data_IF_701644519660
#
_entry.id   IF_701644519660
#
_cell.length_a   1.000
_cell.length_b   1.000
_cell.length_c   1.000
_cell.angle_alpha   90.00
_cell.angle_beta   90.00
_cell.angle_gamma   90.00
#
_symmetry.space_group_name_H-M   'P 1'
#
loop_
_entity.id
_entity.type
_entity.pdbx_description
1 polymer ?
#
# COMPACT_ATOMS: atom_id res chain seq x y z
N UNK A 1 0.70 1.08 11.60
CA UNK A 1 0.93 -0.80 11.40
C UNK A 1 0.33 -1.19 10.34
N UNK A 2 1.04 -1.75 9.47
CA UNK A 2 0.15 -2.95 8.07
C UNK A 2 -0.27 -3.76 9.16
N UNK A 3 -1.66 -3.57 9.70
CA UNK A 3 -1.94 -4.79 10.31
C UNK A 3 -2.85 -5.95 9.42
N UNK A 4 -2.11 -6.94 9.53
CA UNK A 4 -3.33 -8.18 9.45
C UNK A 4 -4.01 -8.51 10.06
N UNK A 5 -5.65 -8.18 9.82
CA UNK A 5 -6.80 -8.83 10.86
C UNK A 5 -6.60 -10.18 11.69
N UNK A 6 -6.18 -10.11 12.81
CA UNK A 6 -6.21 -11.25 13.33
C UNK A 6 -5.00 -11.58 14.25
N UNK A 7 -3.86 -10.89 13.36
CA UNK A 7 -2.73 -11.34 14.12
C UNK A 7 -2.23 -10.56 15.26
N UNK A 8 -1.90 -10.89 15.96
CA UNK A 8 -1.15 -10.29 17.12
C UNK A 8 0.49 -9.97 16.67
N UNK A 9 1.01 -8.97 17.60
CA UNK A 9 2.38 -8.32 17.60
C UNK A 9 2.96 -9.62 18.30
N UNK A 10 2.74 -10.09 18.58
CA UNK A 10 3.84 -11.21 19.46
C UNK A 10 4.00 -12.41 18.09
N UNK A 11 3.01 -12.84 17.18
CA UNK A 11 3.12 -13.84 16.64
C UNK A 11 3.76 -13.06 15.22
N UNK A 12 3.50 -11.54 14.91
CA UNK A 12 4.11 -10.77 14.19
C UNK A 12 5.59 -10.88 14.25
N UNK A 13 6.60 -10.79 15.70
CA UNK A 13 7.65 -11.00 15.98
C UNK A 13 8.28 -12.33 16.16
N UNK A 14 7.57 -13.43 16.24
CA UNK A 14 7.83 -14.40 16.14
C UNK A 14 8.12 -14.79 14.62
N UNK A 15 7.18 -14.74 13.79
CA UNK A 15 7.29 -14.88 12.12
C UNK A 15 8.64 -13.99 11.87
N UNK A 16 8.78 -12.96 12.49
CA UNK A 16 10.15 -12.36 12.16
C UNK A 16 11.70 -12.72 12.39
N UNK A 17 11.09 -13.69 13.54
CA UNK A 17 12.41 -14.43 14.07
C UNK A 17 12.51 -15.68 13.62
N UNK A 18 11.96 -15.69 12.37
CA UNK A 18 11.69 -17.25 11.29
C UNK A 18 10.60 -18.48 12.33
N UNK A 19 9.90 -18.10 12.95
CA UNK A 19 9.19 -18.86 13.91
C UNK A 19 8.18 -18.94 13.30
N UNK A 20 7.22 -20.24 13.38
CA UNK A 20 5.78 -20.07 12.85
C UNK A 20 5.13 -20.09 13.90
N UNK A 21 3.84 -19.13 14.10
CA UNK A 21 3.08 -19.27 15.63
C UNK A 21 2.15 -20.52 15.33
N UNK A 22 2.32 -21.20 16.42
CA UNK A 22 0.71 -22.33 16.55
C UNK A 22 -0.22 -21.56 15.98
N UNK A 23 -1.10 -22.50 15.22
CA UNK A 23 -2.62 -22.11 14.54
C UNK A 23 -2.56 -20.59 13.82
N UNK A 24 -2.02 -20.60 12.93
CA UNK A 24 -1.63 -19.47 12.21
C UNK A 24 -1.52 -19.60 10.90
N UNK A 25 -3.14 -19.32 9.81
CA UNK A 25 -2.82 -19.91 8.22
C UNK A 25 -1.46 -19.28 8.07
N UNK A 26 -1.09 -20.26 6.84
CA UNK A 26 0.16 -20.37 5.39
C UNK A 26 -0.21 -18.94 5.56
N UNK A 27 -0.95 -18.97 4.59
CA UNK A 27 -1.33 -17.66 3.93
C UNK A 27 -1.16 -16.28 4.75
N UNK A 28 -1.42 -16.19 6.61
CA UNK A 28 -1.43 -14.96 6.84
C UNK A 28 0.43 -15.14 7.15
N UNK A 29 1.11 -16.13 7.39
CA UNK A 29 2.68 -16.03 7.72
C UNK A 29 3.56 -15.72 6.49
N UNK A 30 2.72 -15.92 5.24
CA UNK A 30 3.21 -15.13 3.84
C UNK A 30 3.17 -13.59 3.65
N UNK A 31 1.77 -13.10 3.89
CA UNK A 31 1.34 -11.79 4.27
C UNK A 31 2.37 -10.92 5.70
N UNK A 32 2.83 -11.63 6.10
CA UNK A 32 3.63 -10.91 7.27
C UNK A 32 5.18 -10.94 6.67
N UNK A 33 5.50 -12.14 6.46
CA UNK A 33 6.99 -12.06 5.93
C UNK A 33 7.21 -11.19 4.41
N UNK A 34 6.17 -11.49 3.91
CA UNK A 34 5.87 -10.34 2.48
C UNK A 34 6.07 -8.74 2.91
N UNK A 35 5.27 -8.12 3.87
CA UNK A 35 5.26 -7.17 4.63
C UNK A 35 7.36 -6.84 5.19
N UNK A 36 8.15 -7.43 6.10
CA UNK A 36 9.23 -7.55 6.39
C UNK A 36 9.77 -7.47 5.19
N UNK A 37 10.13 -8.19 4.12
CA UNK A 37 10.53 -7.61 2.71
C UNK A 37 10.55 -6.75 2.28
N UNK A 38 9.24 -6.02 2.09
CA UNK A 38 8.83 -5.03 1.49
C UNK A 38 9.82 -3.22 2.23
N UNK A 39 9.83 -3.84 3.91
CA UNK A 39 10.40 -3.02 4.89
C UNK A 39 11.36 -2.87 4.04
N UNK A 40 12.20 -4.12 4.26
CA UNK A 40 13.57 -4.18 3.99
C UNK A 40 14.35 -3.72 2.60
N UNK A 41 13.55 -4.08 1.63
CA UNK A 41 13.50 -3.45 0.64
C UNK A 41 13.57 -1.64 0.33
N UNK A 42 12.68 -0.82 0.92
CA UNK A 42 12.21 0.05 1.18
C UNK A 42 13.77 1.13 1.88
N UNK A 43 14.29 0.16 2.99
CA UNK A 43 15.16 0.74 3.81
C UNK A 43 16.64 0.57 2.30
N UNK A 44 16.90 -0.24 1.82
CA UNK A 44 17.58 -0.73 1.17
C UNK A 44 18.07 0.77 -0.26
N UNK A 45 16.93 0.93 -0.73
CA UNK A 45 16.38 2.31 -1.46
C UNK A 45 15.91 3.49 -1.28
N UNK A 46 15.84 3.71 0.04
CA UNK A 46 15.52 4.50 0.46
C UNK A 46 15.82 6.27 0.10
N UNK A 47 17.23 5.87 0.04
CA UNK A 47 17.92 7.21 -0.85
C UNK A 47 17.21 7.59 -2.36
N UNK A 48 16.43 6.70 -2.80
CA UNK A 48 16.26 7.10 -4.52
C UNK A 48 14.87 7.75 -4.52
N UNK A 49 14.41 8.54 -5.20
CA UNK A 49 12.66 9.01 -5.35
C UNK A 49 12.31 8.19 -5.95
N UNK A 50 10.42 7.65 -5.03
CA UNK A 50 9.72 7.32 -5.29
C UNK A 50 9.60 7.01 -6.74
N UNK A 51 9.04 6.36 -7.61
CA UNK A 51 8.85 6.03 -8.89
C UNK A 51 7.70 4.97 -8.97
N UNK A 52 7.45 4.56 -10.24
CA UNK A 52 6.43 4.10 -10.90
C UNK A 52 7.07 2.25 -10.42
N UNK A 53 8.14 2.28 -10.74
CA UNK A 53 9.05 0.88 -10.95
C UNK A 53 9.08 0.30 -8.93
N UNK A 54 9.51 1.09 -8.39
CA UNK A 54 9.50 1.29 -6.65
C UNK A 54 7.87 0.55 -6.60
N UNK A 55 6.67 1.44 -6.91
CA UNK A 55 5.59 0.92 -6.73
C UNK A 55 5.30 0.04 -6.66
N UNK A 56 5.87 -0.63 -8.39
CA UNK A 56 5.10 -1.78 -8.90
C UNK A 56 6.05 -3.14 -8.00
N UNK A 57 7.22 -3.03 -7.72
CA UNK A 57 8.12 -3.84 -7.24
C UNK A 57 7.45 -4.07 -5.70
N UNK A 58 6.67 -3.08 -5.27
CA UNK A 58 6.57 -3.35 -3.61
C UNK A 58 5.18 -3.87 -3.92
N UNK A 59 4.82 -3.93 -5.11
CA UNK A 59 3.09 -4.77 -5.13
C UNK A 59 3.81 -6.45 -5.28
N UNK A 60 4.57 -6.38 -5.61
CA UNK A 60 5.48 -7.51 -6.45
C UNK A 60 5.80 -8.44 -5.24
N UNK A 61 6.84 -7.63 -4.22
CA UNK A 61 6.81 -8.38 -2.75
C UNK A 61 5.98 -8.42 -2.11
N UNK A 62 4.81 -7.73 -2.00
CA UNK A 62 4.00 -8.12 -1.06
C UNK A 62 2.84 -8.87 -1.28
N UNK A 63 2.54 -9.21 -2.60
CA UNK A 63 2.12 -10.46 -3.56
C UNK A 63 2.28 -11.41 -3.68
N UNK A 64 3.80 -11.93 -3.23
CA UNK A 64 5.03 -12.67 -3.42
C UNK A 64 4.09 -14.37 -2.91
N UNK A 65 3.39 -15.54 -3.61
CA UNK A 65 3.00 -16.36 -3.39
C UNK A 65 1.38 -16.29 -3.13
N UNK A 66 0.76 -15.10 -3.02
CA UNK A 66 -0.27 -14.98 -3.26
C UNK A 66 -1.46 -14.51 -4.17
N UNK A 67 -0.51 -13.11 -4.72
CA UNK A 67 -1.56 -12.73 -5.83
C UNK A 67 -0.82 -13.40 -7.01
N UNK A 68 -1.81 -13.17 -8.16
CA UNK A 68 -1.56 -13.72 -9.45
C UNK A 68 -1.11 -12.29 -10.00
N UNK A 69 -0.03 -12.46 -10.99
CA UNK A 69 0.78 -11.42 -11.59
C UNK A 69 1.22 -10.52 -11.06
N UNK A 70 1.44 -10.49 -9.59
CA UNK A 70 1.91 -9.47 -8.28
C UNK A 70 3.42 -8.29 -9.04
N UNK A 71 2.76 -7.22 -8.54
CA UNK A 71 3.44 -6.26 -9.99
C UNK A 71 3.08 -5.68 -11.16
N UNK A 72 1.75 -6.23 -11.48
CA UNK A 72 1.79 -6.30 -12.96
C UNK A 72 0.39 -5.18 -13.20
N UNK A 73 0.08 -4.61 -13.50
CA UNK A 73 -1.05 -4.20 -14.23
C UNK A 73 -2.14 -5.05 -13.91
N UNK A 74 -3.43 -4.69 -13.39
CA UNK A 74 -4.34 -5.64 -13.66
C UNK A 74 -5.50 -5.08 -15.26
N UNK A 75 -5.34 -6.33 -15.98
CA UNK A 75 -6.10 -6.64 -16.67
C UNK A 75 -7.67 -6.93 -17.35
N UNK A 76 -8.21 -6.86 -15.72
CA UNK A 76 -9.17 -7.37 -15.27
C UNK A 76 -9.89 -5.93 -14.90
N UNK A 77 -11.66 -5.88 -14.71
CA UNK A 77 -11.86 -4.82 -13.64
C UNK A 77 -12.31 -5.32 -12.79
N UNK A 78 -12.18 -4.55 -11.37
CA UNK A 78 -12.48 -4.33 -10.36
C UNK A 78 -13.63 -3.86 -9.49
N UNK A 79 -14.28 -4.10 -8.19
CA UNK A 79 -14.65 -4.17 -7.65
C UNK A 79 -14.53 -3.78 -6.12
N UNK A 80 -14.54 -2.47 -5.43
CA UNK A 80 -14.13 -2.06 -3.90
C UNK A 80 -15.24 -2.69 -3.07
N UNK A 81 -15.27 -3.52 -2.01
CA UNK A 81 -15.98 -3.12 -1.27
C UNK A 81 -16.44 -2.45 -0.14
N UNK A 82 -17.78 -2.44 -0.26
CA UNK A 82 -18.60 -0.94 0.76
C UNK A 82 -18.26 0.40 -0.24
N UNK A 83 -18.22 0.37 -1.34
CA UNK A 83 -18.51 1.21 -2.21
C UNK A 83 -19.25 0.96 -3.52
N UNK A 84 -19.63 2.00 -3.60
CA UNK A 84 -20.33 1.82 -5.80
C UNK A 84 -18.85 2.20 -6.17
N UNK A 85 -17.98 2.46 -6.33
CA UNK A 85 -16.88 3.39 -6.85
C UNK A 85 -16.34 1.98 -7.63
N UNK A 86 -16.31 2.61 -9.35
CA UNK A 86 -15.73 1.07 -10.16
C UNK A 86 -14.45 2.22 -11.11
N UNK A 87 -13.31 1.73 -10.18
CA UNK A 87 -11.87 1.91 -10.93
C UNK A 87 -11.63 1.80 -12.59
N UNK A 88 -11.19 2.71 -12.96
CA UNK A 88 -10.88 2.45 -14.37
C UNK A 88 -9.34 1.40 -14.79
N UNK A 89 -10.20 0.84 -15.77
CA UNK A 89 -8.89 0.17 -16.09
C UNK A 89 -7.44 0.85 -16.16
N UNK A 90 -6.81 0.91 -15.68
CA UNK A 90 -5.54 1.61 -15.87
C UNK A 90 -4.69 1.19 -16.70
N UNK A 91 -3.63 2.20 -17.70
CA UNK A 91 -2.96 1.93 -18.68
C UNK A 91 -1.19 2.34 -18.07
N UNK A 92 -0.36 1.89 -18.68
CA UNK A 92 1.10 2.12 -18.13
C UNK A 92 1.18 3.74 -17.95
N UNK A 93 0.79 4.31 -19.48
CA UNK A 93 0.67 5.97 -19.48
C UNK A 93 0.05 6.77 -18.06
N UNK A 94 -0.70 6.73 -17.67
CA UNK A 94 -2.01 6.85 -16.40
C UNK A 94 -1.25 6.74 -15.37
N UNK A 95 -0.62 5.15 -14.68
CA UNK A 95 -0.31 5.22 -13.58
C UNK A 95 1.02 6.13 -13.94
N UNK A 96 1.51 5.39 -14.86
CA UNK A 96 3.05 6.36 -14.57
C UNK A 96 2.77 8.01 -14.79
N UNK A 97 2.15 8.87 -14.93
CA UNK A 97 1.68 10.10 -14.97
C UNK A 97 1.72 10.36 -13.60
N UNK A 98 0.64 9.32 -13.33
CA UNK A 98 0.02 9.58 -11.74
C UNK A 98 1.03 9.78 -10.66
N UNK A 99 2.02 9.05 -10.65
CA UNK A 99 2.79 9.07 -9.42
C UNK A 99 3.79 10.51 -10.09
N UNK A 100 4.16 10.39 -11.21
CA UNK A 100 5.14 11.56 -11.77
C UNK A 100 4.21 13.15 -11.10
N UNK A 101 3.16 12.87 -11.87
CA UNK A 101 2.70 14.09 -11.08
C UNK A 101 2.51 14.80 -9.80
N UNK A 102 2.22 13.40 -8.82
CA UNK A 102 2.57 13.47 -7.12
C UNK A 102 4.13 13.96 -6.75
N UNK A 103 5.07 13.37 -7.47
CA UNK A 103 6.43 13.77 -7.44
C UNK A 103 6.86 15.51 -7.66
N UNK A 104 5.86 16.27 -8.16
CA UNK A 104 5.79 17.64 -8.18
C UNK A 104 5.03 18.02 -7.24
N UNK A 105 4.87 17.82 -5.97
CA UNK A 105 4.24 18.31 -4.69
C UNK A 105 5.29 18.75 -3.68
N UNK A 106 5.26 20.05 -3.57
CA UNK A 106 6.61 20.09 -2.71
C UNK A 106 6.51 20.07 -1.02
N UNK A 107 5.37 20.01 -0.83
CA UNK A 107 5.09 19.37 0.80
C UNK A 107 5.44 17.63 0.54
N UNK A 108 6.39 17.19 1.10
CA UNK A 108 6.89 15.62 1.22
C UNK A 108 5.31 14.52 2.24
N UNK A 109 4.55 15.10 2.80
CA UNK A 109 3.12 14.94 3.48
C UNK A 109 2.09 14.93 2.95
N UNK A 110 1.78 16.21 2.54
CA UNK A 110 0.74 16.00 1.19
C UNK A 110 1.14 15.03 -0.31
N UNK A 111 1.85 15.22 -0.48
CA UNK A 111 2.93 14.36 -1.20
C UNK A 111 2.62 12.61 -1.30
N UNK A 112 2.75 12.18 -0.43
CA UNK A 112 2.28 10.73 0.35
C UNK A 112 1.33 10.44 0.62
N UNK A 113 0.08 11.92 1.16
CA UNK A 113 -0.91 11.08 1.50
C UNK A 113 -1.84 11.39 -0.27
N UNK A 114 -1.31 11.77 -0.55
CA UNK A 114 -2.05 12.43 -1.77
C UNK A 114 -1.77 10.93 -3.13
N UNK A 115 -0.27 10.37 -2.65
CA UNK A 115 0.11 9.20 -3.27
C UNK A 115 -0.64 8.09 -2.81
N UNK A 116 -1.03 7.82 -1.27
CA UNK A 116 -1.65 6.42 -0.69
C UNK A 116 -3.33 6.72 -1.14
N UNK A 117 -3.57 8.13 -1.40
CA UNK A 117 -5.00 8.00 -1.75
C UNK A 117 -5.22 7.91 -3.77
N UNK A 118 -4.55 8.25 -4.51
CA UNK A 118 -4.24 7.83 -5.70
C UNK A 118 -4.19 6.13 -6.10
N UNK A 119 -3.05 5.33 -5.65
CA UNK A 119 -3.32 4.38 -5.23
C UNK A 119 -4.05 3.92 -5.11
N UNK A 120 -4.69 4.14 -3.87
CA UNK A 120 -5.85 3.31 -3.21
C UNK A 120 -6.99 3.43 -4.59
N UNK A 121 -7.86 4.46 -4.18
CA UNK A 121 -8.49 4.46 -5.37
C UNK A 121 -8.43 3.68 -6.94
N UNK A 122 -6.98 4.26 -7.36
CA UNK A 122 -6.71 3.71 -8.36
C UNK A 122 -7.20 2.03 -8.97
N UNK A 123 -6.96 1.67 -7.77
CA UNK A 123 -6.65 -0.19 -7.95
C UNK A 123 -6.10 -0.61 -9.11
N UNK A 124 -4.59 -0.48 -9.21
CA UNK A 124 -3.93 -0.48 -10.27
C UNK A 124 -3.39 -2.01 -10.65
N UNK A 125 -3.61 -2.63 -9.27
CA UNK A 125 -3.18 -4.29 -8.88
C UNK A 125 -3.91 -5.04 -9.00
N UNK A 126 -4.27 -6.01 -9.00
CA UNK A 126 -5.13 -6.99 -9.09
C UNK A 126 -5.28 -7.36 -7.67
N UNK A 127 -4.58 -6.98 -7.06
CA UNK A 127 -5.02 -7.02 -5.10
C UNK A 127 -3.81 -6.77 -4.43
N UNK A 128 -3.79 -6.13 -3.11
CA UNK A 128 -2.85 -5.18 -2.65
C UNK A 128 -2.40 -3.79 -2.54
N UNK A 129 -3.41 -3.23 -3.23
CA UNK A 129 -3.79 -2.02 -3.45
C UNK A 129 -3.19 -1.15 -2.13
N UNK A 130 -3.83 -1.00 -1.07
CA UNK A 130 -3.52 -0.52 0.17
C UNK A 130 -2.16 -0.58 0.60
N UNK A 131 -1.81 -1.83 1.11
CA UNK A 131 -0.66 -1.97 1.34
C UNK A 131 0.46 -1.63 0.47
N UNK A 132 0.40 -1.47 -0.55
CA UNK A 132 1.56 -1.31 -1.95
C UNK A 132 1.38 0.82 -1.50
N UNK A 133 0.48 1.15 -1.55
CA UNK A 133 0.02 2.76 -1.55
C UNK A 133 0.79 2.77 -0.25
N UNK A 134 0.55 1.97 0.95
CA UNK A 134 1.28 2.29 2.52
C UNK A 134 2.78 2.56 2.37
N UNK A 135 3.34 1.12 1.71
CA UNK A 135 4.98 1.11 1.28
C UNK A 135 5.14 2.48 0.58
N UNK A 136 4.89 2.97 -0.71
CA UNK A 136 5.04 3.81 -1.83
C UNK A 136 4.62 5.08 -0.46
N UNK A 137 3.66 5.45 -0.22
CA UNK A 137 3.78 6.66 0.60
C UNK A 137 5.02 6.93 1.42
N UNK A 138 5.28 5.58 2.59
CA UNK A 138 6.07 5.71 3.70
C UNK A 138 7.61 5.85 2.75
N UNK A 139 7.92 5.02 1.66
CA UNK A 139 9.17 5.91 0.85
C UNK A 139 9.15 7.30 0.68
N UNK A 140 8.13 7.87 0.35
CA UNK A 140 8.07 8.98 -0.19
C UNK A 140 8.57 10.41 1.53
N UNK A 141 8.16 10.11 2.60
CA UNK A 141 7.89 10.23 3.91
C UNK A 141 9.35 10.01 4.17
N UNK A 142 10.07 9.22 4.30
CA UNK A 142 11.57 8.72 4.85
C UNK A 142 12.60 9.23 3.80
N UNK A 143 12.42 9.23 2.62
CA UNK A 143 13.44 9.72 1.74
C UNK A 143 13.14 11.45 1.95
N UNK A 144 11.97 11.88 2.35
CA UNK A 144 12.16 13.34 2.73
C UNK A 144 12.69 13.21 4.37
N UNK A 145 12.61 12.45 5.08
CA UNK A 145 13.13 12.48 6.59
C UNK A 145 12.48 13.28 7.27
N UNK A 146 10.79 12.92 7.21
CA UNK A 146 9.99 13.97 7.92
C UNK A 146 8.80 12.87 8.60
N UNK A 147 9.38 11.37 8.19
CA UNK A 147 8.36 10.48 9.36
C UNK A 147 7.91 9.45 8.56
N UNK A 148 6.90 8.47 9.48
CA UNK A 148 6.70 7.64 8.85
C UNK A 148 5.09 7.63 9.40
N UNK A 149 4.13 7.59 7.69
CA UNK A 149 2.59 6.81 7.94
C UNK A 149 2.26 5.62 8.11
N UNK A 150 1.38 6.06 9.22
CA UNK A 150 0.60 4.50 10.21
C UNK A 150 -0.82 5.30 10.58
N UNK A 151 -1.34 3.67 10.32
CA UNK A 151 -2.86 3.81 10.61
C UNK A 151 -3.12 3.38 12.08
N UNK A 152 -3.24 3.93 13.38
CA UNK A 152 -3.62 3.57 14.76
C UNK A 152 -4.95 2.65 14.55
N UNK A 153 -4.45 1.59 15.33
CA UNK A 153 -5.44 0.16 15.28
C UNK A 153 -7.01 0.84 15.72
N UNK A 154 -6.88 2.26 16.70
CA UNK A 154 -8.39 2.71 17.57
C UNK A 154 -8.76 3.64 16.31
N UNK A 155 -8.12 3.89 15.03
CA UNK A 155 -8.16 4.86 14.02
C UNK A 155 -9.05 4.11 13.06
N UNK A 156 -8.65 2.16 12.55
CA UNK A 156 -8.87 1.93 11.88
C UNK A 156 -10.37 2.19 10.91
N UNK A 157 -11.29 2.11 11.96
CA UNK A 157 -12.73 2.13 11.48
C UNK A 157 -12.98 3.24 10.77
N UNK A 158 -12.35 4.37 11.58
CA UNK A 158 -12.56 6.11 10.76
C UNK A 158 -11.75 6.19 9.59
N UNK A 159 -10.61 5.11 9.53
CA UNK A 159 -9.89 5.67 8.40
C UNK A 159 -10.38 4.83 7.35
N UNK A 160 -11.06 3.76 7.29
CA UNK A 160 -11.94 3.05 6.03
C UNK A 160 -12.87 3.95 5.92
N UNK A 161 -13.74 4.41 6.91
CA UNK A 161 -15.02 5.33 6.09
C UNK A 161 -14.37 6.34 5.39
N UNK A 162 -13.30 7.09 5.99
CA UNK A 162 -13.29 8.28 4.95
C UNK A 162 -12.72 8.04 3.89
N UNK A 163 -11.72 6.75 4.08
CA UNK A 163 -11.42 6.10 2.61
C UNK A 163 -12.54 5.68 1.60
N UNK A 164 -13.51 5.04 1.81
CA UNK A 164 -14.56 5.14 1.74
C UNK A 164 -14.93 5.74 0.27
N UNK A 165 -15.51 7.42 1.77
CA UNK A 165 -16.13 8.54 0.97
C UNK A 165 -15.21 9.29 -0.27
N UNK A 166 -13.81 9.02 0.27
CA UNK A 166 -12.82 9.52 -1.03
C UNK A 166 -12.98 8.69 -2.24
N UNK A 167 -12.93 7.46 -2.52
CA UNK A 167 -13.31 6.63 -3.62
C UNK A 167 -14.49 7.39 -4.21
N UNK A 168 -15.83 7.14 -3.53
CA UNK A 168 -16.65 7.90 -4.27
C UNK A 168 -16.43 9.32 -4.60
N UNK A 169 -16.25 10.44 -3.76
CA UNK A 169 -16.14 11.67 -4.08
C UNK A 169 -14.97 12.28 -4.85
N UNK A 170 -13.85 11.44 -4.87
CA UNK A 170 -12.45 12.12 -5.32
C UNK A 170 -11.99 13.53 -4.43
N UNK A 171 -12.49 13.61 -3.71
CA UNK A 171 -12.44 14.53 -2.87
C UNK A 171 -11.36 14.39 -1.51
N UNK A 172 -10.09 14.97 -1.43
CA UNK A 172 -9.04 14.43 0.02
C UNK A 172 -9.20 15.45 0.44
N UNK A 173 -9.89 16.39 0.57
CA UNK A 173 -10.52 17.27 2.10
C UNK A 173 -10.99 16.39 3.54
N UNK A 174 -11.21 15.10 2.96
CA UNK A 174 -11.54 14.08 4.66
C UNK A 174 -10.85 13.49 5.04
N UNK A 175 -9.25 13.38 4.78
CA UNK A 175 -7.74 13.15 5.57
C UNK A 175 -7.51 13.99 5.97
#
# INVERSE_FOLDING_TARGET
SIEVDGISFRDTQEIFEGRAPANMAVDDIIVVNNIKRAWMFLFENVDQPVNWQYMSEYNRILGEGLIRDAGKLRTNDVRIGGTDWIPELPTMESSHDGISSLMKIESPEDRALLMFCKITRGQWFNDGNERTALMTANHALINAGVGVFSISPSLKREFTTRLLRYYESNDDVPF
#
